data_IF_531097571848
#
_entry.id   IF_531097571848
#
_cell.length_a   1.000
_cell.length_b   1.000
_cell.length_c   1.000
_cell.angle_alpha   90.00
_cell.angle_beta   90.00
_cell.angle_gamma   90.00
#
_symmetry.space_group_name_H-M   'P 1'
#
loop_
_entity.id
_entity.type
_entity.pdbx_description
1 polymer ?
#
# COMPACT_ATOMS: atom_id res chain seq x y z
N UNK A 1 3.04 -25.49 -20.03
CA UNK A 1 4.07 -24.30 -19.39
C UNK A 1 2.52 -22.94 -19.65
N UNK A 2 2.56 -22.68 -18.29
CA UNK A 2 1.49 -21.53 -17.97
C UNK A 2 2.04 -20.25 -17.60
N UNK A 3 1.94 -19.56 -18.84
CA UNK A 3 2.35 -18.27 -18.53
C UNK A 3 1.37 -17.58 -17.61
N UNK A 4 2.20 -17.17 -15.93
CA UNK A 4 1.23 -16.50 -15.28
C UNK A 4 1.75 -14.85 -15.71
N UNK A 5 0.41 -13.93 -16.31
CA UNK A 5 -0.08 -12.49 -16.50
C UNK A 5 0.41 -11.52 -14.36
N UNK A 6 1.34 -11.80 -14.52
CA UNK A 6 1.20 -10.54 -13.36
C UNK A 6 1.04 -9.12 -13.34
N UNK A 7 -0.46 -8.95 -13.62
CA UNK A 7 -1.45 -7.86 -13.30
C UNK A 7 -0.52 -7.01 -12.03
N UNK A 8 0.26 -6.31 -12.36
CA UNK A 8 0.87 -5.55 -11.71
C UNK A 8 -0.43 -4.20 -11.45
N UNK A 9 -0.82 -3.59 -9.95
CA UNK A 9 -1.25 -2.43 -9.41
C UNK A 9 -0.19 -1.08 -10.18
N UNK A 10 -0.67 -1.04 -11.45
CA UNK A 10 0.14 0.40 -11.82
C UNK A 10 -1.16 1.58 -12.34
N UNK A 11 -0.81 2.79 -11.85
CA UNK A 11 -1.84 3.55 -12.15
C UNK A 11 -2.35 3.40 -13.60
N UNK A 12 -3.83 3.58 -14.09
CA UNK A 12 -4.33 3.82 -15.26
C UNK A 12 -4.31 5.19 -15.57
N UNK A 13 -3.59 5.92 -16.27
CA UNK A 13 -3.44 7.15 -16.40
C UNK A 13 -3.39 7.58 -17.92
N UNK A 14 -4.25 8.33 -18.91
CA UNK A 14 -4.20 8.58 -20.36
C UNK A 14 -3.19 8.96 -20.44
N UNK A 15 -2.63 8.46 -21.57
CA UNK A 15 -1.10 9.27 -21.95
C UNK A 15 -1.69 10.71 -22.68
N UNK A 16 -0.81 11.70 -22.43
CA UNK A 16 -1.10 13.15 -23.15
C UNK A 16 0.19 12.56 -24.09
N UNK A 17 0.45 13.00 -25.56
CA UNK A 17 1.31 13.21 -26.21
C UNK A 17 2.25 14.37 -26.18
N UNK A 18 3.65 14.01 -26.59
CA UNK A 18 5.04 14.34 -26.43
C UNK A 18 4.91 15.78 -26.59
N UNK A 19 5.57 16.28 -25.63
CA UNK A 19 6.38 17.66 -25.67
C UNK A 19 7.76 17.73 -25.84
N UNK A 20 8.62 18.49 -25.93
CA UNK A 20 10.55 18.39 -26.50
C UNK A 20 10.89 18.50 -25.27
N UNK A 21 12.13 18.15 -25.00
CA UNK A 21 12.99 17.96 -24.18
C UNK A 21 13.87 19.08 -23.48
N UNK A 22 13.94 19.05 -21.99
CA UNK A 22 14.40 20.06 -21.51
C UNK A 22 15.52 19.60 -20.45
N UNK A 23 16.75 19.73 -20.71
CA UNK A 23 17.53 18.82 -19.26
C UNK A 23 17.14 19.53 -18.24
N UNK A 24 16.70 18.14 -17.73
CA UNK A 24 16.87 18.63 -16.12
C UNK A 24 18.09 18.18 -15.61
N UNK A 25 18.70 18.87 -14.03
CA UNK A 25 19.69 18.45 -13.71
C UNK A 25 19.10 17.69 -12.57
N UNK A 26 19.91 16.36 -13.34
CA UNK A 26 19.96 15.13 -12.14
C UNK A 26 21.05 15.46 -10.67
N UNK A 27 20.10 15.51 -9.59
CA UNK A 27 20.35 15.47 -8.34
C UNK A 27 20.50 13.87 -8.04
N UNK A 28 21.60 13.25 -8.14
CA UNK A 28 22.21 11.89 -7.34
C UNK A 28 21.22 11.31 -6.73
N UNK A 29 20.78 10.09 -7.58
CA UNK A 29 19.72 8.97 -7.62
C UNK A 29 21.16 7.91 -6.81
N UNK A 30 21.09 7.19 -6.42
CA UNK A 30 21.52 6.23 -6.02
C UNK A 30 21.54 5.24 -6.87
N UNK A 31 22.05 4.84 -7.94
CA UNK A 31 22.48 3.72 -9.18
C UNK A 31 22.10 2.61 -8.92
N UNK A 32 21.65 2.39 -7.63
CA UNK A 32 21.18 0.93 -6.73
C UNK A 32 19.34 0.24 -7.13
N UNK A 33 18.87 1.84 -7.02
CA UNK A 33 17.39 1.29 -7.37
C UNK A 33 16.76 1.61 -8.43
N UNK A 34 17.38 0.93 -9.06
CA UNK A 34 16.62 0.64 -10.11
C UNK A 34 15.06 -0.66 -10.90
N UNK A 35 14.76 -0.54 -9.40
CA UNK A 35 13.02 -1.82 -9.44
C UNK A 35 11.77 -0.47 -9.82
N UNK A 36 11.21 -1.15 -10.70
CA UNK A 36 10.08 -0.22 -10.81
C UNK A 36 9.01 -0.68 -9.95
N UNK A 37 8.05 0.41 -9.73
CA UNK A 37 7.10 0.18 -8.65
C UNK A 37 6.42 -0.97 -8.19
N UNK A 38 6.16 -1.66 -9.16
CA UNK A 38 5.67 -3.11 -9.40
C UNK A 38 6.47 -3.65 -8.98
N UNK A 39 7.68 -4.08 -9.33
CA UNK A 39 9.28 -4.64 -8.45
C UNK A 39 9.32 -4.33 -7.07
N UNK A 40 8.88 -3.52 -6.66
CA UNK A 40 8.72 -2.53 -5.11
C UNK A 40 7.47 -3.51 -4.65
N UNK A 41 6.65 -3.15 -4.91
CA UNK A 41 5.40 -3.44 -4.64
C UNK A 41 5.49 -5.00 -4.62
N UNK A 42 5.53 -5.51 -5.67
CA UNK A 42 5.82 -7.70 -5.25
C UNK A 42 7.00 -8.14 -4.14
N UNK A 43 8.32 -6.84 -3.69
CA UNK A 43 8.70 -7.33 -3.06
C UNK A 43 8.56 -6.85 -1.29
N UNK A 44 7.40 -6.01 -1.16
CA UNK A 44 6.48 -6.28 -0.27
C UNK A 44 5.45 -7.37 0.24
N UNK A 45 5.08 -7.38 -0.87
CA UNK A 45 4.36 -8.46 -0.58
C UNK A 45 5.11 -10.58 -0.22
N UNK A 46 6.40 -10.23 -0.79
CA UNK A 46 7.06 -11.71 -1.04
C UNK A 46 7.81 -11.91 0.65
N UNK A 47 8.16 -10.81 1.10
CA UNK A 47 8.69 -9.98 2.24
C UNK A 47 7.39 -10.31 3.72
N UNK A 48 6.29 -9.89 3.24
CA UNK A 48 5.30 -9.99 3.86
C UNK A 48 4.56 -11.52 4.21
N UNK A 49 5.07 -12.50 3.06
CA UNK A 49 4.48 -13.48 3.00
C UNK A 49 5.90 -14.46 3.83
N UNK A 50 6.99 -14.07 3.95
CA UNK A 50 7.76 -14.76 4.36
C UNK A 50 8.01 -14.53 5.77
N UNK A 51 7.51 -13.40 6.29
CA UNK A 51 7.33 -13.30 7.91
C UNK A 51 5.99 -13.81 8.31
N UNK A 52 5.44 -13.49 7.31
CA UNK A 52 4.11 -14.81 7.95
C UNK A 52 4.53 -15.77 7.81
N UNK A 53 5.30 -17.02 7.28
CA UNK A 53 5.90 -17.67 7.76
C UNK A 53 6.33 -18.59 8.36
N UNK A 54 7.54 -17.50 9.09
CA UNK A 54 8.05 -17.63 10.19
C UNK A 54 7.19 -17.46 11.57
N UNK A 55 5.59 -16.73 11.58
CA UNK A 55 4.70 -17.21 12.66
C UNK A 55 3.86 -17.74 12.07
N UNK A 56 3.88 -19.09 11.16
CA UNK A 56 3.63 -20.32 11.21
C UNK A 56 2.22 -19.96 9.91
N UNK A 57 2.18 -19.09 9.74
CA UNK A 57 1.18 -18.74 8.55
C UNK A 57 2.03 -19.52 7.17
N UNK A 58 1.46 -20.64 6.85
CA UNK A 58 2.02 -21.14 5.44
C UNK A 58 1.03 -20.97 4.43
N UNK A 59 0.53 -20.67 4.59
CA UNK A 59 -0.86 -20.30 3.32
C UNK A 59 -0.35 -18.57 2.88
N UNK A 60 0.32 -18.59 1.64
CA UNK A 60 0.69 -17.49 1.04
C UNK A 60 -0.36 -16.83 0.62
N UNK A 61 -0.32 -14.96 0.54
CA UNK A 61 -1.27 -14.45 0.34
C UNK A 61 -1.24 -14.11 -0.82
N UNK A 62 -1.71 -13.70 -1.63
CA UNK A 62 -1.98 -13.59 -3.12
C UNK A 62 -2.54 -12.37 -3.70
N UNK A 63 -2.16 -11.24 -4.50
CA UNK A 63 -2.25 -10.18 -4.98
C UNK A 63 -3.69 -10.01 -5.62
N UNK A 64 -4.89 -9.41 -5.51
CA UNK A 64 -5.62 -9.08 -5.83
C UNK A 64 -5.86 -7.79 -6.19
N UNK A 65 -6.62 -7.08 -7.74
CA UNK A 65 -6.43 -6.25 -8.42
C UNK A 65 -7.70 -5.43 -7.34
N UNK A 66 -8.79 -5.83 -6.59
CA UNK A 66 -9.43 -5.19 -5.83
C UNK A 66 -9.18 -4.65 -4.94
N UNK A 67 -8.54 -5.19 -3.59
CA UNK A 67 -7.98 -5.38 -2.50
C UNK A 67 -6.57 -4.01 -2.78
N UNK A 68 -5.88 -4.06 -4.72
CA UNK A 68 -4.78 -2.97 -4.39
C UNK A 68 -5.69 -1.59 -4.69
N UNK A 69 -6.46 -1.65 -5.46
CA UNK A 69 -7.49 -0.60 -5.56
C UNK A 69 -8.22 0.03 -3.88
N UNK A 70 -8.86 -0.84 -3.28
CA UNK A 70 -8.89 -0.50 -1.69
C UNK A 70 -7.18 -0.07 -1.11
N UNK A 71 -7.13 -0.68 -1.03
CA UNK A 71 -5.26 -0.14 -0.71
C UNK A 71 -4.97 1.51 -0.71
N UNK A 72 -5.06 1.30 -2.14
CA UNK A 72 -4.64 3.17 -3.05
C UNK A 72 -5.57 4.15 -2.39
N UNK A 73 -6.93 3.53 -2.33
CA UNK A 73 -7.59 4.27 -2.06
C UNK A 73 -7.20 5.23 -0.22
N UNK A 74 -7.03 3.90 0.65
CA UNK A 74 -6.77 4.18 1.75
C UNK A 74 -5.04 4.98 2.15
N UNK A 75 -4.22 4.66 1.17
CA UNK A 75 -3.11 5.63 1.25
C UNK A 75 -3.63 6.94 0.68
N UNK A 76 -4.49 6.80 -0.19
CA UNK A 76 -5.05 8.50 -0.75
C UNK A 76 -5.10 9.28 0.46
N UNK A 77 -6.37 8.34 1.24
CA UNK A 77 -6.91 9.38 2.26
C UNK A 77 -5.22 9.71 2.97
N UNK A 78 -5.04 8.70 3.27
CA UNK A 78 -3.23 9.12 4.31
C UNK A 78 -2.92 10.38 4.17
N UNK A 79 -2.55 10.32 2.62
CA UNK A 79 -1.99 11.56 2.21
C UNK A 79 -2.66 12.55 2.24
N UNK A 80 -3.96 12.90 1.86
CA UNK A 80 -4.40 13.60 2.63
C UNK A 80 -4.75 14.34 3.77
N UNK A 81 -4.58 13.16 4.86
CA UNK A 81 -4.22 13.69 6.17
C UNK A 81 -3.32 14.34 6.33
N UNK A 82 -1.83 13.86 5.88
CA UNK A 82 -0.67 14.53 6.21
C UNK A 82 -0.32 15.39 5.45
N UNK A 83 -0.78 15.69 4.28
CA UNK A 83 -1.08 16.79 3.79
C UNK A 83 -2.14 17.74 4.44
N UNK A 84 -2.74 17.75 5.48
CA UNK A 84 -3.53 18.64 6.28
C UNK A 84 -4.86 18.95 5.63
N UNK A 85 -5.37 18.37 4.88
CA UNK A 85 -6.52 18.12 3.97
C UNK A 85 -7.70 18.29 4.72
N UNK A 86 -7.65 17.65 5.94
CA UNK A 86 -8.36 17.61 6.93
C UNK A 86 -9.01 18.61 7.96
N UNK A 87 -7.50 19.89 7.42
CA UNK A 87 -8.07 21.11 8.69
C UNK A 87 -8.24 21.20 10.04
N UNK A 88 -9.05 21.63 10.82
CA UNK A 88 -9.24 21.98 12.14
C UNK A 88 -10.34 20.75 12.57
N UNK A 89 -9.96 19.20 12.23
CA UNK A 89 -10.80 18.27 12.71
C UNK A 89 -10.17 17.40 14.07
N UNK A 90 -10.58 18.19 14.87
CA UNK A 90 -9.36 18.17 16.06
C UNK A 90 -9.56 16.56 16.97
N UNK A 91 -10.61 16.04 16.70
CA UNK A 91 -10.77 14.89 16.97
C UNK A 91 -10.49 13.60 15.60
N UNK A 92 -10.27 14.18 14.36
CA UNK A 92 -9.54 13.19 13.47
C UNK A 92 -11.46 12.57 12.92
N UNK A 93 -12.42 13.29 13.36
CA UNK A 93 -13.62 12.32 13.31
C UNK A 93 -14.22 12.02 11.71
N UNK A 94 -13.87 13.53 10.83
CA UNK A 94 -13.86 13.39 9.34
C UNK A 94 -13.08 12.24 8.56
N UNK A 95 -11.28 12.14 9.00
CA UNK A 95 -10.63 11.10 8.96
C UNK A 95 -11.25 10.03 8.87
N UNK A 96 -11.59 10.03 10.04
CA UNK A 96 -12.34 8.23 11.00
C UNK A 96 -13.38 8.07 10.13
N UNK A 97 -14.44 8.57 9.71
CA UNK A 97 -15.29 8.20 8.70
C UNK A 97 -14.99 8.15 7.25
N UNK A 98 -14.20 8.81 6.93
CA UNK A 98 -13.74 8.36 5.66
C UNK A 98 -12.58 7.33 5.30
N UNK A 99 -11.99 6.67 6.54
CA UNK A 99 -11.34 5.61 6.43
C UNK A 99 -12.58 4.35 6.97
N UNK A 100 -13.49 4.56 7.66
CA UNK A 100 -14.47 3.22 7.62
C UNK A 100 -15.11 3.35 7.10
N UNK A 101 -15.52 4.68 5.97
CA UNK A 101 -16.63 4.01 4.80
C UNK A 101 -15.61 3.32 3.46
N UNK A 102 -13.94 3.65 3.61
CA UNK A 102 -13.69 2.92 2.84
C UNK A 102 -13.13 1.24 2.91
N UNK A 103 -13.19 1.33 3.97
CA UNK A 103 -13.10 -0.05 4.70
C UNK A 103 -13.95 -1.16 4.74
N UNK A 104 -15.27 -0.65 4.62
CA UNK A 104 -16.65 -0.83 4.72
C UNK A 104 -16.73 -1.31 3.04
N UNK A 105 -16.20 -0.80 1.90
CA UNK A 105 -16.69 -0.61 0.51
C UNK A 105 -16.83 -2.47 0.42
N UNK A 106 -17.82 -2.80 -0.27
CA UNK A 106 -18.25 -4.00 -0.88
C UNK A 106 -16.82 -4.35 -2.03
N UNK A 107 -16.54 -5.41 -1.52
CA UNK A 107 -15.04 -6.19 -2.86
C UNK A 107 -15.48 -7.39 -2.39
N UNK A 108 -16.15 -7.26 -3.53
CA UNK A 108 -16.82 -8.85 -4.07
C UNK A 108 -17.24 -10.10 -2.79
N UNK A 109 -17.80 -9.39 -1.57
CA UNK A 109 -18.14 -10.89 -0.73
C UNK A 109 -16.47 -11.05 0.21
N UNK A 110 -15.49 -10.14 -0.08
CA UNK A 110 -14.14 -10.32 0.67
C UNK A 110 -14.30 -9.43 1.58
N UNK A 111 -13.48 -9.81 3.04
CA UNK A 111 -13.98 -9.48 4.29
C UNK A 111 -12.03 -8.70 4.69
N UNK A 112 -12.51 -7.90 5.01
CA UNK A 112 -11.09 -6.90 5.41
C UNK A 112 -10.33 -7.45 6.89
N UNK A 113 -9.25 -7.79 7.04
CA UNK A 113 -8.93 -8.66 8.17
C UNK A 113 -7.55 -7.94 8.88
N UNK A 114 -6.52 -7.43 8.26
CA UNK A 114 -6.21 -6.22 8.52
C UNK A 114 -5.32 -5.43 7.59
N UNK A 115 -4.62 -4.22 8.26
CA UNK A 115 -4.37 -2.66 7.26
C UNK A 115 -3.44 -2.62 8.25
N UNK A 116 -2.10 -1.99 7.27
CA UNK A 116 -1.12 -1.13 7.57
C UNK A 116 -0.41 -0.23 6.76
N UNK A 117 -0.35 1.00 7.23
CA UNK A 117 0.09 1.89 6.66
C UNK A 117 1.49 2.41 6.96
N UNK A 118 2.59 3.00 6.03
CA UNK A 118 3.87 3.19 6.14
C UNK A 118 4.35 4.67 5.31
N UNK A 119 5.21 5.42 5.45
CA UNK A 119 5.94 6.29 4.90
C UNK A 119 6.75 6.25 3.84
N UNK A 120 7.04 4.68 3.41
CA UNK A 120 7.73 4.27 2.46
C UNK A 120 7.31 2.63 2.43
N UNK A 121 8.38 2.56 1.58
CA UNK A 121 8.37 0.82 1.43
C UNK A 121 8.36 0.19 2.53
N UNK A 122 7.79 -0.42 3.23
CA UNK A 122 7.74 -1.45 4.44
C UNK A 122 9.39 -2.22 4.13
N UNK A 123 10.21 -2.32 5.64
CA UNK A 123 11.08 -3.29 4.96
C UNK A 123 10.48 -4.83 5.99
N UNK A 124 11.27 -5.78 5.90
CA UNK A 124 11.29 -6.70 6.78
C UNK A 124 11.21 -6.38 8.07
N UNK A 125 12.11 -5.35 8.71
CA UNK A 125 12.09 -5.17 10.38
C UNK A 125 10.61 -4.49 10.27
N UNK A 126 10.37 -3.60 9.85
CA UNK A 126 9.13 -2.94 9.96
C UNK A 126 8.02 -3.77 9.65
N UNK A 127 7.85 -5.00 9.13
CA UNK A 127 6.45 -5.81 9.16
C UNK A 127 7.14 -6.85 10.17
N UNK A 128 8.10 -7.23 10.74
CA UNK A 128 8.06 -7.44 11.72
C UNK A 128 7.49 -7.14 13.09
N UNK A 129 7.75 -5.56 12.85
CA UNK A 129 7.47 -4.69 14.20
C UNK A 129 6.05 -4.58 14.24
N UNK A 130 5.23 -4.94 12.74
CA UNK A 130 3.80 -4.72 12.99
C UNK A 130 2.89 -5.87 14.19
N UNK A 131 3.80 -7.06 13.91
CA UNK A 131 2.99 -7.86 15.38
C UNK A 131 3.06 -7.41 16.76
N UNK A 132 3.77 -6.63 17.21
CA UNK A 132 4.06 -5.63 18.62
C UNK A 132 3.18 -4.87 18.32
N UNK A 133 2.60 -4.11 17.24
CA UNK A 133 1.66 -2.98 17.42
C UNK A 133 0.39 -3.30 17.99
N UNK A 134 0.11 -2.38 19.07
CA UNK A 134 -1.08 -2.18 20.19
C UNK A 134 -2.13 -2.40 19.15
N UNK A 135 -3.32 -2.25 18.07
CA UNK A 135 -3.67 -1.80 17.30
C UNK A 135 -4.02 -3.73 16.54
N UNK A 136 -5.36 -3.77 16.44
CA UNK A 136 -5.90 -4.77 15.97
C UNK A 136 -5.64 -5.45 14.53
N UNK A 137 -5.10 -4.29 13.58
CA UNK A 137 -5.25 -4.42 12.32
C UNK A 137 -3.94 -4.40 11.66
N UNK A 138 -2.57 -4.00 12.20
CA UNK A 138 -1.76 -4.20 11.86
C UNK A 138 -0.90 -5.44 12.14
N UNK A 139 -0.97 -5.90 13.40
CA UNK A 139 -0.77 -7.53 14.26
C UNK A 139 -1.41 -8.71 12.83
N UNK A 140 -2.79 -8.39 12.47
CA UNK A 140 -3.56 -9.39 11.75
C UNK A 140 -2.96 -9.20 10.12
N UNK A 141 -2.23 -8.35 9.93
CA UNK A 141 -1.16 -8.66 8.66
C UNK A 141 -0.58 -9.67 8.25
N UNK A 142 0.34 -9.72 9.70
CA UNK A 142 0.92 -11.21 9.86
C UNK A 142 0.43 -12.43 10.57
N UNK A 143 -0.36 -12.13 11.25
CA UNK A 143 -0.45 -13.45 12.15
C UNK A 143 -1.73 -13.82 11.69
N UNK A 144 -2.81 -13.51 10.78
CA UNK A 144 -4.04 -13.97 10.69
C UNK A 144 -3.77 -14.97 9.55
N UNK A 145 -4.46 -16.41 10.34
CA UNK A 145 -4.32 -17.52 9.20
C UNK A 145 -5.46 -17.29 8.14
N UNK A 146 -6.47 -16.46 8.51
CA UNK A 146 -7.60 -16.32 7.45
C UNK A 146 -7.30 -15.49 6.28
N UNK A 147 -6.49 -14.78 6.48
CA UNK A 147 -6.13 -13.95 5.48
C UNK A 147 -5.48 -14.98 4.02
N UNK A 148 -6.11 -14.79 2.93
CA UNK A 148 -5.61 -15.47 1.75
C UNK A 148 -5.28 -14.26 0.52
N UNK A 149 -6.07 -12.88 0.74
CA UNK A 149 -5.26 -11.85 -0.63
C UNK A 149 -4.97 -10.42 0.19
N UNK A 150 -4.21 -9.91 -0.48
CA UNK A 150 -3.39 -8.59 -0.40
C UNK A 150 -3.27 -7.65 -1.46
N UNK A 151 -3.91 -6.71 -1.32
CA UNK A 151 -3.33 -5.54 -1.97
C UNK A 151 -2.08 -4.14 -1.42
N UNK A 152 -1.35 -3.50 -1.90
CA UNK A 152 -0.72 -2.83 -1.94
C UNK A 152 -1.17 -1.11 -2.48
N UNK A 153 -1.06 -0.32 -1.96
CA UNK A 153 -1.48 0.94 -2.86
C UNK A 153 -0.38 1.38 -2.00
N UNK A 154 0.17 2.24 -2.80
CA UNK A 154 0.69 3.32 -2.99
C UNK A 154 0.29 4.94 -3.65
N UNK A 155 0.58 6.19 -3.02
CA UNK A 155 0.08 7.13 -3.50
C UNK A 155 1.24 7.73 -3.82
N UNK A 156 1.54 9.01 -4.47
CA UNK A 156 2.91 10.02 -4.47
C UNK A 156 2.49 11.34 -4.29
N UNK A 157 2.84 12.10 -3.32
CA UNK A 157 2.61 13.26 -3.52
C UNK A 157 3.00 13.83 -4.56
N UNK A 158 2.19 14.88 -5.43
CA UNK A 158 2.71 15.44 -6.47
C UNK A 158 3.21 17.08 -6.35
N UNK A 159 2.54 17.77 -5.10
CA UNK A 159 2.72 19.20 -4.75
C UNK A 159 4.80 19.19 -4.43
N UNK A 160 5.10 19.79 -5.57
CA UNK A 160 6.47 20.52 -5.27
C UNK A 160 6.66 21.54 -4.37
N UNK A 161 5.71 21.44 -3.19
CA UNK A 161 5.50 23.19 -2.07
C UNK A 161 5.85 21.90 -0.71
N UNK A 162 5.64 20.60 -0.91
CA UNK A 162 5.22 20.05 0.34
C UNK A 162 6.45 18.76 0.56
N UNK A 163 6.30 18.38 1.23
CA UNK A 163 7.63 17.21 1.83
C UNK A 163 7.17 15.86 0.71
N UNK A 164 8.08 15.00 0.42
CA UNK A 164 7.57 13.76 -0.40
C UNK A 164 7.09 12.90 0.41
N UNK A 165 6.24 13.57 -0.07
CA UNK A 165 5.57 11.99 0.73
C UNK A 165 4.74 10.85 -0.07
N UNK A 166 4.98 9.98 0.24
CA UNK A 166 4.14 8.54 -0.75
C UNK A 166 3.55 7.71 0.09
N UNK A 167 3.25 7.32 1.08
CA UNK A 167 2.22 6.42 2.12
C UNK A 167 1.73 5.27 1.05
N UNK A 168 2.27 4.44 1.53
CA UNK A 168 1.80 2.80 1.40
C UNK A 168 1.11 2.11 2.36
N UNK A 169 0.09 1.40 1.84
CA UNK A 169 -0.96 0.91 2.51
C UNK A 169 -0.76 -0.65 2.21
N UNK A 170 -0.81 -1.83 2.93
CA UNK A 170 -1.01 -2.87 2.64
C UNK A 170 -2.57 -3.61 3.43
N UNK A 171 -3.19 -3.92 2.49
CA UNK A 171 -4.23 -4.42 3.31
C UNK A 171 -4.46 -5.84 2.84
N UNK A 172 -5.08 -6.57 3.85
CA UNK A 172 -5.21 -8.42 3.90
C UNK A 172 -6.58 -8.30 4.09
N UNK A 173 -7.06 -9.33 3.24
CA UNK A 173 -8.59 -9.57 2.86
C UNK A 173 -8.54 -11.34 2.76
N UNK A 174 -9.85 -11.82 3.26
CA UNK A 174 -10.02 -12.99 2.91
C UNK A 174 -11.24 -13.05 2.38
N UNK A 175 -11.44 -14.34 1.68
CA UNK A 175 -12.93 -14.54 1.17
C UNK A 175 -14.29 -14.54 2.12
#
# INVERSE_FOLDING_TARGET
MALLLLAACGPSGPSAPDAPDKPSSETGKDPTDKKTEAQKVAAVVDTLNAVRKDYGNNTPLTMDAEVCAMAEKMAKLQLDWLLGKYGTDPNGKRYTKDWNDISQLPVKGKKLVGVGGYAAYPTESVIRGWVKDTGKWKPALVTSTEATLVGVGVVHNTDPKTRDEYPIMVVVMTY
#
